data_IF_758469122595
#
_entry.id   IF_758469122595
#
_cell.length_a   1.000
_cell.length_b   1.000
_cell.length_c   1.000
_cell.angle_alpha   90.00
_cell.angle_beta   90.00
_cell.angle_gamma   90.00
#
_symmetry.space_group_name_H-M   'P 1'
#
loop_
_entity.id
_entity.type
_entity.pdbx_description
1 polymer ?
#
# COMPACT_ATOMS: atom_id res chain seq x y z
N UNK A 1 -19.39 27.47 -15.14
CA UNK A 1 -17.84 27.74 -14.68
C UNK A 1 -17.34 26.52 -15.31
N UNK A 2 -16.57 26.79 -16.71
CA UNK A 2 -16.18 25.88 -17.22
C UNK A 2 -14.99 24.97 -16.65
N UNK A 3 -14.77 23.96 -16.00
CA UNK A 3 -13.59 23.13 -15.64
C UNK A 3 -12.86 23.47 -16.19
N UNK A 4 -11.61 23.81 -15.93
CA UNK A 4 -10.04 23.71 -16.50
C UNK A 4 -9.90 22.22 -17.06
N UNK A 5 -9.50 22.10 -18.51
CA UNK A 5 -9.35 21.85 -19.26
C UNK A 5 -8.34 20.02 -18.30
N UNK A 6 -8.06 19.41 -17.56
CA UNK A 6 -6.95 18.95 -17.15
C UNK A 6 -6.91 17.70 -17.94
N UNK A 7 -5.42 17.34 -18.29
CA UNK A 7 -4.90 16.15 -18.75
C UNK A 7 -5.54 15.02 -18.43
N UNK A 8 -5.63 15.01 -16.91
CA UNK A 8 -6.40 13.37 -16.19
C UNK A 8 -8.00 14.05 -15.80
N UNK A 9 -8.53 13.42 -16.01
CA UNK A 9 -10.13 14.17 -16.06
C UNK A 9 -10.95 13.44 -14.82
N UNK A 10 -10.34 12.12 -14.28
CA UNK A 10 -11.11 11.37 -13.45
C UNK A 10 -10.36 11.44 -12.19
N UNK A 11 -11.30 11.86 -10.97
CA UNK A 11 -11.07 12.40 -9.63
C UNK A 11 -10.83 11.03 -8.90
N UNK A 12 -9.86 10.34 -8.07
CA UNK A 12 -10.06 9.27 -7.27
C UNK A 12 -10.33 10.09 -5.97
N UNK A 13 -11.26 9.89 -4.95
CA UNK A 13 -11.32 10.70 -3.13
C UNK A 13 -11.29 9.28 -2.05
N UNK A 14 -10.06 9.63 -1.70
CA UNK A 14 -10.10 8.49 -0.60
C UNK A 14 -9.75 9.57 1.04
N UNK A 15 -10.87 8.56 1.60
CA UNK A 15 -10.51 8.87 3.29
C UNK A 15 -9.60 8.37 3.92
N UNK A 16 -8.78 9.73 4.57
CA UNK A 16 -7.69 9.00 5.92
C UNK A 16 -8.54 9.17 7.27
N UNK A 17 -7.84 8.73 8.28
CA UNK A 17 -7.49 9.09 9.51
C UNK A 17 -6.34 10.37 9.66
N UNK A 18 -6.46 11.47 10.87
CA UNK A 18 -5.46 12.13 10.69
C UNK A 18 -3.84 11.64 10.99
N UNK A 19 -3.69 10.26 11.53
CA UNK A 19 -2.15 9.73 11.66
C UNK A 19 -2.14 9.19 10.31
N UNK A 20 -3.22 8.19 9.47
CA UNK A 20 -2.83 8.28 8.29
C UNK A 20 -1.98 9.15 7.09
N UNK A 21 -2.95 10.31 7.07
CA UNK A 21 -2.24 11.40 6.51
C UNK A 21 -1.00 11.77 6.80
N UNK A 22 -0.75 11.53 8.40
CA UNK A 22 1.13 12.57 9.02
C UNK A 22 1.52 11.56 8.33
N UNK A 23 1.84 10.03 8.36
CA UNK A 23 2.68 8.98 7.48
C UNK A 23 2.71 9.20 6.31
N UNK A 24 1.47 9.60 5.26
CA UNK A 24 1.80 9.80 4.35
C UNK A 24 2.50 11.26 3.94
N UNK A 25 2.47 12.24 4.94
CA UNK A 25 3.08 13.30 4.39
C UNK A 25 4.68 12.87 4.66
N UNK A 26 4.89 12.48 6.44
CA UNK A 26 6.21 11.95 6.23
C UNK A 26 6.94 10.88 5.15
N UNK A 27 6.49 9.69 4.21
CA UNK A 27 6.77 9.02 3.41
C UNK A 27 6.99 10.82 2.07
N UNK A 28 6.04 11.13 1.93
CA UNK A 28 6.64 12.07 0.75
C UNK A 28 7.74 13.04 1.55
N UNK A 29 7.77 13.50 2.35
CA UNK A 29 8.74 14.43 2.35
C UNK A 29 10.34 13.65 2.29
N UNK A 30 10.15 11.84 2.73
CA UNK A 30 11.39 11.20 2.83
C UNK A 30 11.31 10.93 0.99
N UNK A 31 10.32 10.78 0.10
CA UNK A 31 10.97 10.83 -1.31
C UNK A 31 10.88 12.27 -2.07
N UNK A 32 10.72 13.11 -1.39
CA UNK A 32 11.15 14.78 -1.73
C UNK A 32 9.84 15.14 -3.18
N UNK A 33 8.69 14.27 -2.69
CA UNK A 33 7.84 14.60 -3.84
C UNK A 33 6.88 15.77 -2.81
N UNK A 34 6.63 16.84 -3.32
CA UNK A 34 5.98 18.14 -3.37
C UNK A 34 4.65 17.55 -3.74
N UNK A 35 4.27 16.99 -4.10
CA UNK A 35 2.48 16.46 -4.92
C UNK A 35 2.29 15.32 -4.15
N UNK A 36 0.94 15.41 -4.07
CA UNK A 36 0.30 14.59 -3.17
C UNK A 36 -0.42 13.79 -3.82
N UNK A 37 -1.12 14.03 -5.17
CA UNK A 37 -1.70 13.01 -6.16
C UNK A 37 -0.53 12.75 -7.11
N UNK A 38 0.48 13.06 -7.21
CA UNK A 38 2.00 12.29 -7.46
C UNK A 38 2.56 11.45 -6.83
N UNK A 39 2.59 11.70 -5.49
CA UNK A 39 3.10 10.46 -4.92
C UNK A 39 2.33 9.24 -4.60
N UNK A 40 0.76 9.57 -4.51
CA UNK A 40 -0.47 8.46 -4.63
C UNK A 40 -0.29 7.93 -5.59
N UNK A 41 -0.31 8.84 -6.84
CA UNK A 41 -0.52 7.89 -8.06
C UNK A 41 0.81 6.96 -8.09
N UNK A 42 2.12 7.56 -7.58
CA UNK A 42 3.24 6.63 -8.26
C UNK A 42 3.16 5.70 -7.19
N UNK A 43 2.55 5.64 -6.04
CA UNK A 43 2.14 4.27 -5.01
C UNK A 43 1.05 3.71 -5.23
N UNK A 44 0.03 4.02 -6.47
CA UNK A 44 -0.84 3.13 -6.60
C UNK A 44 -0.25 2.19 -7.99
N UNK A 45 0.50 2.97 -9.05
CA UNK A 45 0.48 2.34 -10.09
C UNK A 45 2.01 1.23 -9.60
N UNK A 46 2.77 1.77 -9.21
CA UNK A 46 4.67 1.21 -8.80
C UNK A 46 4.60 0.14 -7.99
N UNK A 47 3.25 1.21 -6.85
CA UNK A 47 3.46 0.22 -5.31
C UNK A 47 3.01 -0.92 -5.61
N UNK A 48 4.21 -1.83 -5.31
CA UNK A 48 3.98 -3.62 -5.06
C UNK A 48 3.25 -4.31 -4.63
N UNK A 49 1.82 -4.78 -5.16
CA UNK A 49 1.27 -5.54 -4.00
C UNK A 49 1.87 -6.55 -3.52
N UNK A 50 2.50 -6.98 -2.72
CA UNK A 50 2.66 -8.23 -2.17
C UNK A 50 1.82 -9.43 -1.80
N UNK A 51 0.83 -10.07 -2.38
CA UNK A 51 0.48 -11.39 -1.93
C UNK A 51 1.07 -12.32 -1.50
N UNK A 52 1.70 -12.88 -0.29
CA UNK A 52 2.16 -13.90 -0.29
C UNK A 52 1.28 -14.73 -0.28
N UNK A 53 1.46 -15.60 -1.03
CA UNK A 53 0.45 -16.99 -1.15
C UNK A 53 1.96 -18.30 -0.80
N UNK A 54 2.14 -18.65 0.47
CA UNK A 54 3.01 -19.40 0.30
C UNK A 54 2.54 -20.98 1.41
N UNK A 55 1.94 -22.13 0.49
CA UNK A 55 1.31 -22.63 0.97
C UNK A 55 2.05 -23.96 1.77
N UNK A 56 3.73 -23.87 1.00
CA UNK A 56 4.52 -25.10 1.85
C UNK A 56 5.31 -24.33 2.68
N UNK A 57 5.35 -23.21 3.00
CA UNK A 57 5.48 -22.88 4.99
C UNK A 57 4.73 -22.83 5.79
N UNK A 58 3.08 -22.93 5.21
CA UNK A 58 2.25 -23.04 6.25
C UNK A 58 2.01 -25.26 6.20
N UNK A 59 2.42 -25.64 5.63
CA UNK A 59 2.76 -27.02 5.57
C UNK A 59 3.98 -27.37 6.20
N UNK A 60 4.99 -26.40 6.70
CA UNK A 60 5.89 -26.87 6.97
C UNK A 60 6.03 -26.08 8.96
N UNK A 61 4.90 -25.34 9.07
CA UNK A 61 4.34 -24.72 10.14
C UNK A 61 3.66 -26.40 10.80
N UNK A 62 2.66 -26.64 10.12
CA UNK A 62 2.20 -27.66 10.96
C UNK A 62 2.66 -28.81 10.84
N UNK A 63 3.92 -29.10 10.30
CA UNK A 63 4.47 -30.63 10.07
C UNK A 63 5.36 -30.26 11.80
N UNK A 64 6.04 -28.88 11.85
CA UNK A 64 6.55 -28.67 12.56
C UNK A 64 5.62 -28.82 14.26
N UNK A 65 4.50 -28.17 14.28
CA UNK A 65 3.58 -28.60 15.60
C UNK A 65 3.37 -29.65 15.57
N UNK A 66 2.65 -30.83 14.55
CA UNK A 66 2.84 -32.50 15.00
C UNK A 66 4.28 -33.18 15.49
N UNK A 67 5.07 -32.68 15.45
CA UNK A 67 6.57 -33.23 15.92
C UNK A 67 6.38 -32.68 17.01
N UNK A 68 6.15 -31.32 17.24
CA UNK A 68 6.16 -30.84 19.07
C UNK A 68 5.09 -31.33 20.04
N UNK A 69 4.00 -31.81 19.10
CA UNK A 69 2.70 -32.28 19.75
C UNK A 69 2.56 -33.99 20.43
N UNK A 70 3.82 -34.72 19.61
CA UNK A 70 3.47 -36.17 19.63
C UNK A 70 5.55 -36.38 19.82
N UNK A 71 5.59 -35.11 20.71
CA UNK A 71 6.79 -35.71 21.83
C UNK A 71 6.91 -35.39 23.26
#
# INVERSE_FOLDING_TARGET
MSAAKRKREVQVNFRVSPEELALIEQKMSQLGTVNREAYLRKMALDGYVVKLDLPELKELVSLMRYSSNNL
#
